data_IF_967232755783
#
_entry.id   IF_967232755783
#
_cell.length_a   1.000
_cell.length_b   1.000
_cell.length_c   1.000
_cell.angle_alpha   90.00
_cell.angle_beta   90.00
_cell.angle_gamma   90.00
#
_symmetry.space_group_name_H-M   'P 1'
#
loop_
_entity.id
_entity.type
_entity.pdbx_description
1 polymer ?
#
# COMPACT_ATOMS: atom_id res chain seq x y z
N UNK A 1 -55.42 18.16 -33.32
CA UNK A 1 -55.00 18.84 -34.30
C UNK A 1 -55.80 17.28 -35.24
N UNK A 2 -56.88 17.48 -36.20
CA UNK A 2 -57.51 16.58 -36.26
C UNK A 2 -56.81 15.92 -37.76
N UNK A 3 -56.60 14.90 -37.90
CA UNK A 3 -56.45 14.20 -38.88
C UNK A 3 -57.71 13.49 -39.54
N UNK A 4 -58.27 14.40 -39.89
CA UNK A 4 -59.28 14.26 -41.28
C UNK A 4 -59.26 12.84 -42.11
N UNK A 5 -59.48 11.42 -41.71
CA UNK A 5 -59.34 10.26 -42.39
C UNK A 5 -60.80 10.39 -43.12
N UNK A 6 -60.56 11.08 -45.11
CA UNK A 6 -61.53 11.13 -46.06
C UNK A 6 -62.16 9.12 -46.60
N UNK A 7 -62.91 8.62 -45.63
CA UNK A 7 -63.43 7.19 -46.15
C UNK A 7 -63.91 7.38 -47.89
N UNK A 8 -63.04 7.10 -48.53
CA UNK A 8 -63.53 6.94 -49.98
C UNK A 8 -64.31 5.54 -49.91
N UNK A 9 -65.81 5.49 -49.54
CA UNK A 9 -66.51 4.48 -49.64
C UNK A 9 -66.35 3.68 -51.22
N UNK A 10 -66.05 2.44 -51.39
CA UNK A 10 -65.89 1.65 -52.69
C UNK A 10 -67.86 1.45 -52.66
N UNK A 11 -68.45 2.23 -53.09
CA UNK A 11 -70.11 1.33 -53.75
C UNK A 11 -69.98 0.86 -55.31
N UNK A 12 -69.84 -0.42 -55.17
CA UNK A 12 -69.92 -1.01 -56.55
C UNK A 12 -71.10 -0.38 -57.13
N UNK A 13 -71.80 0.24 -58.08
CA UNK A 13 -72.40 0.03 -58.86
C UNK A 13 -72.51 -0.11 -60.09
N UNK A 14 -72.87 -1.24 -60.63
CA UNK A 14 -72.47 -1.79 -62.37
C UNK A 14 -73.09 -0.41 -63.56
N UNK A 15 -72.63 -0.62 -64.57
CA UNK A 15 -72.39 -0.46 -65.93
C UNK A 15 -71.28 0.45 -66.15
N UNK A 16 -70.64 0.14 -67.26
CA UNK A 16 -69.98 1.15 -68.12
C UNK A 16 -69.17 2.52 -67.92
N UNK A 17 -68.13 2.31 -67.30
CA UNK A 17 -67.44 3.98 -67.45
C UNK A 17 -66.53 4.07 -68.88
N UNK A 18 -67.09 4.36 -69.55
CA UNK A 18 -66.45 4.65 -70.41
C UNK A 18 -64.91 5.80 -70.34
N UNK A 19 -63.83 5.16 -70.48
CA UNK A 19 -62.54 5.79 -70.11
C UNK A 19 -62.10 6.32 -71.02
N UNK A 20 -62.38 8.13 -71.23
CA UNK A 20 -61.70 9.02 -72.32
C UNK A 20 -60.28 9.19 -72.04
N UNK A 21 -59.58 8.45 -73.16
CA UNK A 21 -58.34 8.46 -73.06
C UNK A 21 -57.39 10.19 -72.47
N UNK A 22 -58.09 11.43 -72.85
CA UNK A 22 -57.52 12.26 -72.13
C UNK A 22 -57.49 12.26 -70.51
N UNK A 23 -58.59 11.99 -69.82
CA UNK A 23 -59.12 11.81 -68.20
C UNK A 23 -57.97 10.83 -67.61
N UNK A 24 -57.91 10.07 -68.26
CA UNK A 24 -56.98 8.62 -67.81
C UNK A 24 -55.62 9.20 -67.98
N UNK A 25 -54.85 10.33 -68.88
CA UNK A 25 -53.74 10.45 -69.16
C UNK A 25 -53.60 11.63 -67.96
N UNK A 26 -54.18 12.75 -67.50
CA UNK A 26 -54.45 13.92 -66.71
C UNK A 26 -54.34 12.95 -65.06
N UNK A 27 -54.94 12.16 -64.73
CA UNK A 27 -54.91 11.10 -63.81
C UNK A 27 -53.65 10.60 -63.38
N UNK A 28 -53.14 9.57 -64.49
CA UNK A 28 -51.53 9.70 -64.67
C UNK A 28 -50.74 10.26 -64.24
N UNK A 29 -50.55 11.26 -64.72
CA UNK A 29 -50.01 12.52 -64.59
C UNK A 29 -50.08 13.21 -63.69
N UNK A 30 -50.98 13.43 -62.90
CA UNK A 30 -50.86 13.80 -61.54
C UNK A 30 -50.50 12.70 -60.41
N UNK A 31 -50.90 11.83 -60.51
CA UNK A 31 -50.32 10.49 -59.53
C UNK A 31 -49.09 10.39 -60.01
N UNK A 32 -48.18 10.77 -61.09
CA UNK A 32 -46.72 10.52 -61.19
C UNK A 32 -46.62 11.85 -60.81
N UNK A 33 -47.11 12.94 -60.66
CA UNK A 33 -46.48 14.35 -60.41
C UNK A 33 -46.73 14.05 -58.13
N UNK A 34 -47.70 13.16 -58.04
CA UNK A 34 -47.53 13.10 -56.69
C UNK A 34 -46.72 12.10 -56.48
N UNK A 35 -46.32 11.54 -57.22
CA UNK A 35 -45.31 9.78 -56.74
C UNK A 35 -43.77 10.57 -56.49
N UNK A 36 -43.97 11.61 -57.64
CA UNK A 36 -42.65 12.42 -57.88
C UNK A 36 -41.98 13.29 -56.18
N UNK A 37 -43.55 13.52 -56.02
CA UNK A 37 -43.44 14.21 -54.66
C UNK A 37 -42.96 13.74 -53.67
N UNK A 38 -44.00 12.67 -53.25
CA UNK A 38 -43.78 11.64 -52.33
C UNK A 38 -42.41 11.33 -52.18
N UNK A 39 -41.56 10.97 -53.43
CA UNK A 39 -40.19 10.08 -53.48
C UNK A 39 -39.14 11.10 -53.24
N UNK A 40 -39.59 12.13 -53.44
CA UNK A 40 -38.13 13.80 -52.79
C UNK A 40 -38.79 13.33 -51.70
N UNK A 41 -39.81 13.87 -50.97
CA UNK A 41 -40.55 13.77 -49.92
C UNK A 41 -39.70 12.92 -48.47
N UNK A 42 -39.79 11.21 -49.42
CA UNK A 42 -38.77 10.69 -49.02
C UNK A 42 -37.60 10.62 -48.87
N UNK A 43 -37.16 11.27 -50.27
CA UNK A 43 -35.45 11.40 -50.16
C UNK A 43 -34.58 12.48 -48.83
N UNK A 44 -35.81 13.41 -48.71
CA UNK A 44 -35.50 14.51 -47.63
C UNK A 44 -35.87 14.09 -46.20
N UNK A 45 -36.81 12.70 -45.56
CA UNK A 45 -36.65 12.23 -44.70
C UNK A 45 -35.38 11.50 -44.69
N UNK A 46 -35.26 10.50 -45.28
CA UNK A 46 -34.07 9.80 -45.32
C UNK A 46 -32.75 10.79 -44.66
N UNK A 47 -32.64 12.12 -45.47
CA UNK A 47 -31.23 12.80 -45.43
C UNK A 47 -31.60 13.38 -43.78
N UNK A 48 -32.81 14.01 -43.52
CA UNK A 48 -33.30 14.18 -42.16
C UNK A 48 -32.79 13.42 -40.99
N UNK A 49 -33.05 11.76 -41.35
CA UNK A 49 -32.49 10.88 -40.62
C UNK A 49 -31.23 10.52 -40.51
N UNK A 50 -30.54 10.25 -41.33
CA UNK A 50 -28.87 10.13 -41.68
C UNK A 50 -28.37 11.46 -40.73
N UNK A 51 -28.52 12.74 -41.10
CA UNK A 51 -28.20 13.61 -40.02
C UNK A 51 -28.59 14.04 -39.20
N UNK A 52 -29.68 13.48 -38.52
CA UNK A 52 -30.00 13.10 -37.19
C UNK A 52 -28.97 12.05 -36.17
N UNK A 53 -28.67 10.83 -36.99
CA UNK A 53 -28.04 9.85 -36.66
C UNK A 53 -26.75 10.29 -36.48
N UNK A 54 -25.99 10.90 -37.70
CA UNK A 54 -24.47 11.68 -37.90
C UNK A 54 -24.81 12.67 -36.20
N UNK A 55 -25.48 13.55 -36.40
CA UNK A 55 -25.53 14.43 -35.04
C UNK A 55 -25.81 13.23 -33.90
N UNK A 56 -26.72 12.69 -33.60
CA UNK A 56 -27.09 11.79 -32.44
C UNK A 56 -25.56 11.17 -32.31
N UNK A 57 -24.67 10.52 -32.95
CA UNK A 57 -23.47 9.97 -33.02
C UNK A 57 -22.16 10.89 -32.46
N UNK A 58 -22.20 11.74 -33.42
CA UNK A 58 -21.12 12.49 -33.10
C UNK A 58 -21.18 13.64 -31.92
N UNK A 59 -22.37 13.64 -30.89
CA UNK A 59 -23.15 14.50 -29.79
C UNK A 59 -22.70 14.08 -28.42
N UNK A 60 -22.82 12.52 -28.67
CA UNK A 60 -22.74 11.79 -27.33
C UNK A 60 -21.70 10.13 -27.60
N UNK A 61 -20.81 10.53 -28.01
CA UNK A 61 -19.64 9.52 -27.64
C UNK A 61 -18.39 10.29 -28.03
N UNK A 62 -18.01 11.48 -28.42
CA UNK A 62 -17.02 12.14 -28.69
C UNK A 62 -17.07 13.02 -27.50
N UNK A 63 -17.66 13.54 -26.69
CA UNK A 63 -17.72 14.80 -26.18
C UNK A 63 -18.36 14.33 -24.43
N UNK A 64 -17.33 13.43 -23.45
CA UNK A 64 -17.75 13.26 -22.37
C UNK A 64 -16.35 13.20 -21.38
N UNK A 65 -16.00 14.39 -21.44
CA UNK A 65 -15.21 14.91 -20.30
C UNK A 65 -15.47 14.22 -18.84
N UNK A 66 -17.02 13.95 -18.74
CA UNK A 66 -17.56 13.10 -17.56
C UNK A 66 -16.86 11.67 -17.35
N UNK A 67 -16.67 10.91 -18.60
CA UNK A 67 -15.93 9.34 -18.47
C UNK A 67 -14.34 9.76 -17.97
N UNK A 68 -13.79 11.01 -18.23
CA UNK A 68 -12.33 11.11 -18.07
C UNK A 68 -12.45 11.73 -16.36
N UNK A 69 -13.26 12.46 -16.11
CA UNK A 69 -13.45 12.69 -14.79
C UNK A 69 -13.58 11.45 -13.79
N UNK A 70 -14.76 10.22 -14.15
CA UNK A 70 -15.35 9.25 -13.55
C UNK A 70 -14.31 8.20 -13.25
N UNK A 71 -13.26 8.27 -14.41
CA UNK A 71 -11.52 7.71 -14.31
C UNK A 71 -11.37 8.17 -13.35
N UNK A 72 -10.59 9.61 -13.73
CA UNK A 72 -9.50 9.88 -12.85
C UNK A 72 -10.74 9.48 -11.00
N UNK A 73 -11.46 9.94 -11.30
CA UNK A 73 -12.35 9.61 -9.54
C UNK A 73 -12.27 7.87 -8.75
N UNK A 74 -12.48 7.31 -10.10
CA UNK A 74 -11.92 5.58 -9.81
C UNK A 74 -10.54 5.16 -9.70
N UNK A 75 -9.47 5.86 -10.18
CA UNK A 75 -8.12 5.30 -9.39
C UNK A 75 -7.99 6.62 -8.28
N UNK A 76 -8.54 7.68 -8.39
CA UNK A 76 -8.20 8.27 -6.56
C UNK A 76 -9.20 7.57 -5.62
N UNK A 77 -10.41 6.86 -6.10
CA UNK A 77 -11.01 5.78 -4.90
C UNK A 77 -9.83 4.40 -4.75
N UNK A 78 -9.53 4.14 -6.05
CA UNK A 78 -8.51 3.25 -5.52
C UNK A 78 -7.43 3.20 -4.99
N UNK A 79 -6.62 4.53 -4.87
CA UNK A 79 -5.59 4.97 -4.68
C UNK A 79 -5.91 5.08 -2.62
N UNK A 80 -7.00 6.17 -2.44
CA UNK A 80 -7.56 5.69 -1.56
C UNK A 80 -7.76 4.73 -0.70
N UNK A 81 -8.37 3.48 -1.40
CA UNK A 81 -8.64 2.29 -0.50
C UNK A 81 -7.27 1.66 -0.37
N UNK A 82 -5.93 1.84 -1.09
CA UNK A 82 -4.83 1.24 -1.35
C UNK A 82 -4.26 1.64 0.46
N UNK A 83 -4.44 2.90 0.28
CA UNK A 83 -3.53 3.83 1.70
C UNK A 83 -5.07 2.99 3.13
N UNK A 84 -6.03 3.17 2.85
CA UNK A 84 -6.47 2.52 3.84
C UNK A 84 -6.25 1.30 4.56
N UNK A 85 -5.91 0.53 3.47
CA UNK A 85 -6.01 -0.72 3.19
C UNK A 85 -4.15 -0.88 4.08
N UNK A 86 -3.53 -0.03 3.60
CA UNK A 86 -2.38 -0.05 4.71
C UNK A 86 -1.91 0.47 5.69
N UNK A 87 -3.15 1.37 6.36
CA UNK A 87 -3.35 2.04 7.69
C UNK A 87 -4.10 0.70 8.43
N UNK A 88 -4.92 -0.05 7.96
CA UNK A 88 -5.47 -1.00 8.44
C UNK A 88 -4.72 -2.23 8.79
N UNK A 89 -3.46 -2.62 8.31
CA UNK A 89 -3.52 -4.00 7.75
C UNK A 89 -1.70 -3.36 9.10
N UNK A 90 -1.27 -2.14 9.44
CA UNK A 90 -0.74 -1.34 10.17
C UNK A 90 -1.49 -1.66 11.49
N UNK A 91 -2.27 -0.94 11.84
CA UNK A 91 -3.37 -1.13 12.82
C UNK A 91 -3.68 -2.82 13.61
N UNK A 92 -3.74 -3.49 12.41
CA UNK A 92 -3.75 -4.58 13.09
C UNK A 92 -2.42 -5.42 13.77
N UNK A 93 -1.12 -5.14 12.70
CA UNK A 93 0.08 -5.32 13.32
C UNK A 93 -0.06 -4.99 15.09
N UNK A 94 -0.11 -3.42 15.35
CA UNK A 94 -0.27 -3.54 16.49
C UNK A 94 -0.69 -3.87 17.52
N UNK A 95 -2.41 -3.93 17.29
CA UNK A 95 -3.37 -4.74 18.28
C UNK A 95 -2.35 -5.90 18.28
N UNK A 96 -1.88 -6.51 17.54
CA UNK A 96 -1.80 -7.96 17.70
C UNK A 96 -0.17 -8.53 18.79
N UNK A 97 0.58 -6.97 18.25
CA UNK A 97 1.65 -6.99 19.31
C UNK A 97 1.63 -6.06 20.63
N UNK A 98 0.20 -5.76 20.77
CA UNK A 98 0.01 -4.93 21.84
C UNK A 98 -0.20 -6.03 22.78
N UNK A 99 -1.12 -7.02 22.07
CA UNK A 99 -1.68 -8.57 22.97
C UNK A 99 -0.77 -9.34 23.46
N UNK A 100 0.30 -9.62 22.46
CA UNK A 100 1.48 -10.41 22.88
C UNK A 100 2.42 -9.43 24.08
N UNK A 101 2.54 -8.51 23.76
CA UNK A 101 2.95 -7.75 24.78
C UNK A 101 2.72 -7.75 26.32
N UNK A 102 0.75 -7.65 26.36
CA UNK A 102 -0.06 -7.49 27.67
C UNK A 102 0.32 -9.26 28.42
N UNK A 103 0.15 -10.01 26.97
CA UNK A 103 0.29 -11.82 27.56
C UNK A 103 2.01 -12.19 28.18
N UNK A 104 3.05 -11.09 27.42
CA UNK A 104 3.86 -11.67 28.33
C UNK A 104 4.31 -10.95 29.36
N UNK A 105 3.62 -9.72 29.56
CA UNK A 105 3.57 -9.11 31.03
C UNK A 105 3.16 -9.43 32.22
N UNK A 106 1.84 -10.00 31.69
CA UNK A 106 0.99 -11.22 32.63
C UNK A 106 1.90 -12.16 32.84
N UNK A 107 2.66 -13.05 32.28
CA UNK A 107 3.90 -13.95 32.48
C UNK A 107 4.72 -13.33 33.34
N UNK A 108 5.86 -12.39 32.96
CA UNK A 108 6.76 -11.47 34.15
C UNK A 108 5.89 -11.28 34.96
N UNK A 109 4.54 -11.33 35.62
CA UNK A 109 3.87 -10.66 36.87
C UNK A 109 3.85 -11.94 37.51
N UNK A 110 3.45 -12.61 37.10
CA UNK A 110 3.13 -14.90 37.57
C UNK A 110 4.57 -14.89 38.35
N UNK A 111 5.50 -14.81 37.06
CA UNK A 111 7.06 -15.28 37.45
C UNK A 111 7.32 -14.46 39.07
N UNK A 112 7.21 -12.98 38.83
CA UNK A 112 7.76 -12.39 40.10
C UNK A 112 7.15 -12.55 41.81
N UNK A 113 5.72 -12.95 41.38
CA UNK A 113 4.92 -13.65 42.78
C UNK A 113 5.63 -15.05 42.83
N UNK A 114 6.33 -16.26 42.34
CA UNK A 114 6.04 -17.52 42.44
C UNK A 114 7.75 -17.13 43.38
N UNK A 115 8.50 -16.15 42.28
CA UNK A 115 10.13 -15.70 43.01
C UNK A 115 10.04 -15.13 44.48
N UNK A 116 8.74 -14.23 44.68
CA UNK A 116 8.67 -13.90 46.33
C UNK A 116 7.74 -14.61 46.98
N UNK A 117 7.30 -15.99 46.68
CA UNK A 117 7.08 -17.12 47.33
C UNK A 117 8.50 -17.97 47.80
N UNK A 118 9.17 -17.83 46.57
CA UNK A 118 10.75 -18.49 47.31
C UNK A 118 11.59 -18.13 48.06
N UNK A 119 11.17 -16.67 47.78
CA UNK A 119 12.21 -15.85 48.88
C UNK A 119 11.48 -15.93 50.35
N UNK A 120 10.33 -15.86 50.38
CA UNK A 120 10.10 -15.69 51.56
C UNK A 120 10.00 -17.48 52.66
N UNK A 121 9.78 -18.33 51.62
CA UNK A 121 10.27 -19.75 51.97
C UNK A 121 11.71 -19.89 52.21
N UNK A 122 12.66 -19.46 51.69
CA UNK A 122 13.97 -19.47 51.89
C UNK A 122 14.20 -18.32 53.41
N UNK A 123 13.35 -16.99 53.55
CA UNK A 123 14.04 -16.45 54.87
C UNK A 123 13.11 -17.33 56.37
N UNK A 124 11.97 -18.04 55.83
CA UNK A 124 11.21 -18.57 56.63
C UNK A 124 12.25 -20.04 57.41
N UNK A 125 12.81 -20.69 56.27
CA UNK A 125 13.81 -21.72 56.56
C UNK A 125 15.61 -21.40 57.37
N UNK A 126 15.41 -19.93 56.85
CA UNK A 126 17.04 -19.18 57.61
C UNK A 126 16.94 -19.12 58.57
N UNK A 127 15.39 -18.56 59.52
CA UNK A 127 14.94 -17.86 60.56
C UNK A 127 14.95 -18.93 61.20
N UNK A 128 14.32 -20.46 60.76
CA UNK A 128 14.04 -21.66 61.50
C UNK A 128 15.58 -22.31 61.92
N UNK A 129 16.49 -22.18 60.73
CA UNK A 129 17.85 -22.71 61.28
C UNK A 129 18.96 -21.74 61.87
N UNK A 130 18.12 -20.00 62.30
CA UNK A 130 19.00 -19.27 62.96
C UNK A 130 20.22 -19.21 62.45
N UNK A 131 20.41 -18.46 61.17
CA UNK A 131 21.47 -18.25 60.52
C UNK A 131 21.65 -16.70 60.71
N UNK A 132 21.92 -16.19 61.38
CA UNK A 132 22.39 -15.26 62.09
C UNK A 132 23.17 -14.98 62.20
N UNK A 133 24.57 -15.44 61.62
CA UNK A 133 26.13 -14.62 61.76
C UNK A 133 27.09 -15.14 62.85
N UNK A 134 26.84 -16.23 64.05
CA UNK A 134 26.86 -16.06 65.63
C UNK A 134 27.87 -17.60 65.32
N UNK A 135 27.79 -18.21 64.06
CA UNK A 135 28.78 -19.32 63.81
C UNK A 135 29.75 -19.79 63.21
N UNK A 136 30.44 -18.94 62.97
CA UNK A 136 32.04 -18.83 61.96
C UNK A 136 32.79 -17.76 62.13
N UNK A 137 33.02 -17.87 63.49
CA UNK A 137 34.43 -17.26 63.94
C UNK A 137 35.63 -18.33 63.79
N UNK A 138 36.01 -18.27 62.77
CA UNK A 138 37.40 -18.95 62.29
C UNK A 138 38.26 -18.35 60.92
N UNK A 139 39.46 -17.69 61.78
CA UNK A 139 40.49 -17.28 60.51
C UNK A 139 40.62 -16.90 59.33
N UNK A 140 40.86 -15.69 59.26
CA UNK A 140 41.27 -14.15 58.42
C UNK A 140 41.74 -15.45 57.69
N UNK A 141 41.40 -15.40 55.96
CA UNK A 141 42.04 -15.67 55.06
C UNK A 141 41.71 -14.39 53.82
N UNK A 142 42.70 -13.89 53.36
CA UNK A 142 42.42 -12.45 52.67
C UNK A 142 42.76 -12.98 51.22
N UNK A 143 41.33 -13.31 50.39
CA UNK A 143 41.77 -13.39 48.87
C UNK A 143 40.87 -12.72 48.27
N UNK A 144 41.13 -11.43 47.34
CA UNK A 144 40.26 -10.67 46.49
C UNK A 144 39.54 -11.96 45.59
N UNK A 145 38.55 -11.81 45.48
CA UNK A 145 37.70 -12.44 44.54
C UNK A 145 36.32 -11.74 44.33
N UNK A 146 36.42 -11.12 43.84
CA UNK A 146 35.38 -10.03 43.42
C UNK A 146 34.40 -10.83 42.23
N UNK A 147 32.87 -11.26 43.36
CA UNK A 147 32.02 -12.11 42.86
C UNK A 147 30.78 -11.48 42.96
N UNK A 148 30.74 -10.44 42.37
CA UNK A 148 29.36 -9.37 41.65
C UNK A 148 28.36 -10.49 40.71
N UNK A 149 27.40 -11.19 41.87
CA UNK A 149 26.57 -12.10 40.79
C UNK A 149 25.21 -11.42 40.65
N UNK A 150 25.07 -10.43 40.39
CA UNK A 150 23.59 -9.46 40.45
C UNK A 150 24.00 -8.87 38.68
N UNK A 151 23.67 -9.51 37.42
CA UNK A 151 22.79 -9.23 36.33
C UNK A 151 21.96 -9.66 36.08
N UNK A 152 20.77 -9.66 36.39
CA UNK A 152 19.34 -9.69 36.16
C UNK A 152 19.38 -8.86 34.81
N UNK A 153 19.44 -9.53 33.32
CA UNK A 153 19.34 -8.91 31.98
C UNK A 153 18.20 -9.16 31.79
N UNK A 154 17.34 -7.67 31.33
CA UNK A 154 16.36 -7.56 30.93
C UNK A 154 16.02 -7.72 29.45
N UNK A 155 15.49 -8.39 28.91
CA UNK A 155 15.49 -8.93 27.50
C UNK A 155 14.50 -7.78 26.48
N UNK A 156 15.76 -6.60 26.39
CA UNK A 156 15.30 -5.84 25.28
C UNK A 156 16.14 -5.93 24.39
N UNK A 157 15.56 -6.35 23.27
CA UNK A 157 15.71 -6.32 21.90
C UNK A 157 17.18 -6.65 21.23
N UNK A 158 18.03 -7.87 21.49
CA UNK A 158 19.49 -7.63 21.43
C UNK A 158 19.96 -7.26 19.69
N UNK A 159 19.83 -6.25 19.27
CA UNK A 159 21.53 -5.44 18.42
C UNK A 159 22.68 -6.41 19.34
N UNK A 160 23.37 -7.51 18.58
CA UNK A 160 24.16 -7.53 19.17
C UNK A 160 25.60 -7.32 19.29
N UNK A 161 25.84 -6.10 19.24
CA UNK A 161 26.58 -5.28 19.68
C UNK A 161 27.70 -5.68 21.11
N UNK A 162 27.81 -6.59 20.97
CA UNK A 162 29.35 -6.54 22.18
C UNK A 162 30.52 -5.80 21.36
N UNK A 163 30.76 -4.82 20.74
CA UNK A 163 31.31 -3.96 19.92
C UNK A 163 32.16 -2.56 21.37
N UNK A 164 32.79 -2.64 21.95
CA UNK A 164 33.66 -1.48 22.88
C UNK A 164 34.56 -0.92 21.84
N UNK A 165 33.61 -0.44 20.79
CA UNK A 165 34.16 0.55 19.90
C UNK A 165 32.73 1.35 19.69
N UNK A 166 32.79 2.92 19.36
CA UNK A 166 31.94 4.30 19.86
C UNK A 166 31.29 4.13 18.05
N UNK A 167 31.40 3.48 17.19
CA UNK A 167 31.46 3.41 15.56
C UNK A 167 29.93 2.96 15.64
N UNK A 168 28.89 3.97 15.52
CA UNK A 168 27.26 3.72 15.01
C UNK A 168 26.88 4.08 13.90
N UNK A 169 26.22 3.19 13.40
CA UNK A 169 24.87 3.65 12.37
C UNK A 169 24.27 4.61 12.36
N UNK A 170 24.38 5.58 11.80
CA UNK A 170 23.78 6.78 11.34
C UNK A 170 22.61 6.40 10.47
N UNK A 171 21.31 6.48 10.54
CA UNK A 171 20.06 5.65 9.90
C UNK A 171 20.35 7.29 8.77
N UNK A 172 20.41 6.79 6.80
CA UNK A 172 19.86 6.74 6.58
C UNK A 172 19.65 7.92 5.52
N UNK A 173 20.14 8.49 4.43
CA UNK A 173 19.64 9.69 3.72
C UNK A 173 18.23 9.65 2.68
N UNK A 174 17.37 11.18 3.22
CA UNK A 174 15.99 10.83 1.94
C UNK A 174 15.65 9.61 0.90
N UNK A 175 17.19 9.54 0.01
CA UNK A 175 16.90 8.84 -1.07
C UNK A 175 17.91 7.20 -0.80
N UNK A 176 17.90 7.06 0.16
CA UNK A 176 18.43 5.84 0.39
C UNK A 176 19.65 5.09 -0.10
N UNK A 177 20.31 6.21 -0.43
CA UNK A 177 21.42 6.04 -1.37
C UNK A 177 22.93 4.80 -0.84
N UNK A 178 22.85 5.86 0.61
CA UNK A 178 24.03 5.44 1.36
C UNK A 178 23.31 5.37 3.10
N UNK A 179 24.71 4.73 3.80
CA UNK A 179 24.51 4.65 5.28
C UNK A 179 25.61 5.30 5.73
N UNK A 180 25.88 6.00 6.76
CA UNK A 180 26.97 7.16 7.25
C UNK A 180 27.43 6.12 8.74
N UNK A 181 28.58 5.41 8.70
CA UNK A 181 28.94 4.92 9.99
C UNK A 181 29.66 6.13 10.93
N UNK A 182 29.59 6.58 11.86
CA UNK A 182 29.28 7.86 12.66
C UNK A 182 30.41 7.55 13.85
N UNK A 183 31.57 7.88 13.81
CA UNK A 183 32.58 7.49 15.79
C UNK A 183 32.12 8.59 15.93
N UNK A 184 31.29 8.15 17.05
CA UNK A 184 30.66 8.89 18.39
C UNK A 184 31.99 9.15 19.74
N UNK A 185 33.30 8.32 19.38
CA UNK A 185 34.09 8.40 20.34
C UNK A 185 34.79 9.51 20.26
N UNK A 186 36.19 9.38 20.94
CA UNK A 186 36.92 10.67 21.16
C UNK A 186 38.28 10.11 20.67
N UNK A 187 38.50 8.93 20.11
CA UNK A 187 39.68 8.47 19.50
C UNK A 187 39.42 7.87 18.05
N UNK A 188 40.55 7.90 17.23
CA UNK A 188 40.82 7.44 15.86
C UNK A 188 39.85 6.06 16.07
N UNK A 189 39.10 5.44 15.17
CA UNK A 189 38.98 4.06 15.02
C UNK A 189 39.58 3.40 13.84
N UNK A 190 40.09 2.29 13.80
CA UNK A 190 40.52 1.67 12.61
C UNK A 190 39.52 0.60 11.98
N UNK A 191 38.63 0.38 11.26
CA UNK A 191 37.77 0.08 10.58
C UNK A 191 38.10 -1.20 9.32
N UNK A 192 39.48 -0.59 9.30
CA UNK A 192 40.21 -1.80 8.28
C UNK A 192 39.98 -2.83 8.00
N UNK A 193 39.75 -3.90 7.11
CA UNK A 193 38.99 -5.53 7.22
C UNK A 193 38.15 -5.35 8.04
N UNK A 194 36.89 -4.57 8.40
CA UNK A 194 35.35 -4.28 8.25
C UNK A 194 34.49 -4.82 7.39
N UNK A 195 33.87 -5.26 7.67
CA UNK A 195 32.62 -6.03 6.68
C UNK A 195 31.07 -5.41 6.97
N UNK A 196 30.60 -4.71 6.03
CA UNK A 196 28.90 -4.47 6.29
C UNK A 196 28.40 -5.50 5.46
N UNK A 197 27.73 -6.11 5.97
CA UNK A 197 26.44 -6.93 5.56
C UNK A 197 25.00 -6.39 5.46
N UNK A 198 24.41 -6.08 4.08
CA UNK A 198 23.52 -5.69 3.97
C UNK A 198 22.44 -7.12 3.02
N UNK A 199 21.06 -6.98 3.96
CA UNK A 199 20.56 -8.43 2.97
C UNK A 199 18.98 -7.01 2.75
N UNK A 200 18.54 -7.35 1.62
CA UNK A 200 17.81 -6.28 0.99
C UNK A 200 16.91 -7.52 -0.13
N UNK A 201 15.83 -7.61 0.30
CA UNK A 201 14.75 -8.63 -0.53
C UNK A 201 15.51 -9.69 -0.93
N UNK A 202 16.20 -10.18 0.48
CA UNK A 202 16.62 -11.79 0.20
C UNK A 202 18.14 -11.89 -0.34
N UNK A 203 18.71 -10.54 -1.07
CA UNK A 203 20.13 -10.98 -1.59
C UNK A 203 20.76 -10.28 -0.95
N UNK A 204 21.98 -10.61 -0.38
CA UNK A 204 23.15 -10.13 0.49
C UNK A 204 24.25 -9.51 -0.10
N UNK A 205 24.19 -8.03 0.35
CA UNK A 205 25.69 -7.58 0.17
C UNK A 205 26.05 -7.08 0.54
N UNK A 206 27.86 -7.47 0.36
CA UNK A 206 29.05 -7.13 1.65
C UNK A 206 29.84 -6.37 1.01
N UNK A 207 29.59 -4.71 1.55
CA UNK A 207 30.87 -4.47 1.64
C UNK A 207 31.78 -4.27 2.43
N UNK A 208 33.12 -4.35 1.85
CA UNK A 208 34.61 -4.29 2.34
C UNK A 208 35.45 -3.10 2.38
N UNK A 209 35.76 -3.07 3.79
CA UNK A 209 36.62 -1.69 4.17
C UNK A 209 37.63 -1.76 3.61
N UNK A 210 38.76 -0.70 2.77
CA UNK A 210 40.10 -0.86 2.64
C UNK A 210 40.75 -1.48 4.17
N UNK A 211 42.14 -2.10 3.77
CA UNK A 211 42.58 -2.52 5.23
C UNK A 211 43.27 -1.42 5.60
N UNK A 212 43.81 -0.01 5.26
CA UNK A 212 44.04 1.15 6.41
C UNK A 212 43.01 2.34 6.44
N UNK A 213 41.35 1.94 6.50
CA UNK A 213 40.67 2.67 6.36
C UNK A 213 40.48 2.74 7.93
N UNK A 214 40.36 4.51 8.44
CA UNK A 214 39.92 5.01 9.24
C UNK A 214 39.39 5.94 9.48
N UNK A 215 38.79 6.38 10.93
CA UNK A 215 37.46 7.17 11.44
C UNK A 215 37.58 8.04 12.17
N UNK A 216 38.06 8.93 12.28
CA UNK A 216 38.53 10.13 13.12
C UNK A 216 37.21 10.53 13.89
N UNK A 217 37.57 10.95 15.62
CA UNK A 217 36.72 11.56 16.57
C UNK A 217 35.29 12.50 16.06
N UNK A 218 34.39 11.86 16.22
CA UNK A 218 33.19 12.67 15.01
C UNK A 218 33.85 12.06 13.95
N UNK A 219 33.87 12.01 13.21
CA UNK A 219 33.55 11.97 11.86
C UNK A 219 32.99 10.96 11.01
N UNK A 220 32.33 11.35 10.12
CA UNK A 220 31.16 10.50 9.46
C UNK A 220 31.87 10.36 8.05
N UNK A 221 31.50 8.49 7.64
CA UNK A 221 31.67 8.32 6.19
C UNK A 221 31.10 7.54 5.83
N UNK A 222 30.35 7.81 4.27
CA UNK A 222 28.94 7.59 3.93
C UNK A 222 29.77 6.02 2.94
N UNK A 223 28.84 4.97 2.79
CA UNK A 223 28.96 3.68 2.67
C UNK A 223 28.16 3.53 1.35
N UNK A 224 28.25 3.65 0.09
CA UNK A 224 26.78 3.23 -0.78
C UNK A 224 27.42 1.66 -1.20
N UNK A 225 25.84 1.17 -0.96
CA UNK A 225 25.82 -0.34 -1.74
C UNK A 225 25.47 -0.13 -2.99
N UNK A 226 26.43 -0.49 -3.95
CA UNK A 226 25.92 -0.82 -5.58
C UNK A 226 25.64 -2.11 -5.36
N UNK A 227 24.01 -1.89 -5.55
CA UNK A 227 23.22 -3.34 -5.84
C UNK A 227 23.44 -3.34 -7.11
N UNK A 228 24.51 -4.59 -7.70
CA UNK A 228 25.09 -4.90 -9.12
C UNK A 228 23.60 -6.28 -9.50
N UNK A 229 22.34 -5.26 -9.91
CA UNK A 229 21.17 -5.81 -10.40
C UNK A 229 21.59 -6.02 -11.71
N UNK A 230 22.32 -7.28 -12.17
CA UNK A 230 22.67 -7.98 -13.38
C UNK A 230 20.79 -8.41 -13.55
N UNK A 231 20.74 -7.29 -15.14
CA UNK A 231 19.56 -7.86 -15.54
C UNK A 231 19.82 -9.11 -16.79
#
# INVERSE_FOLDING_TARGET
MDRKIANFGVSYFGSGVVWSRTLGIVVISSWSSIERANRARSGLNRGRDVKRRKLQKSTFSDFWPIDSLRLARADAEMHLEQRNCTITRAEQKLARLRKEYEDLEGLSGRLDVELQSYQNLLDDEESRLNVSRESMSVGVIKHAHSGCFECLRRNTLKESTQSNCDVEIESRDIDGDFIKLVNRGNEIVSIGRWMLKTEMAGKETVFKFHPRQTISSGAAIPVRFVLLISF
#
